data_IF_310003577686
#
_entry.id   IF_310003577686
#
_cell.length_a   1.000
_cell.length_b   1.000
_cell.length_c   1.000
_cell.angle_alpha   90.00
_cell.angle_beta   90.00
_cell.angle_gamma   90.00
#
_symmetry.space_group_name_H-M   'P 1'
#
loop_
_entity.id
_entity.type
_entity.pdbx_description
1 polymer ?
#
# COMPACT_ATOMS: atom_id res chain seq x y z
N UNK A 1 -13.22 28.39 -5.43
CA UNK A 1 -12.25 27.62 -5.29
C UNK A 1 -11.94 26.10 -5.56
N UNK A 2 -11.16 25.69 -6.26
CA UNK A 2 -11.66 24.68 -7.28
C UNK A 2 -10.46 23.18 -6.28
N UNK A 3 -10.98 22.21 -6.24
CA UNK A 3 -10.06 21.45 -5.56
C UNK A 3 -8.91 20.44 -7.01
N UNK A 4 -8.17 20.52 -6.69
CA UNK A 4 -7.07 19.68 -7.54
C UNK A 4 -7.24 18.50 -7.77
N UNK A 5 -7.17 18.07 -9.55
CA UNK A 5 -7.48 17.01 -9.83
C UNK A 5 -7.01 15.96 -9.41
N UNK A 6 -7.95 14.75 -9.47
CA UNK A 6 -7.22 13.54 -8.57
C UNK A 6 -6.63 12.95 -10.01
N UNK A 7 -4.80 13.13 -10.27
CA UNK A 7 -3.99 12.41 -11.32
C UNK A 7 -3.64 11.28 -10.48
N UNK A 8 -3.79 10.03 -10.75
CA UNK A 8 -3.37 8.54 -10.89
C UNK A 8 -2.62 8.71 -12.09
N UNK A 9 -1.46 9.26 -11.91
CA UNK A 9 -0.36 9.30 -12.34
C UNK A 9 0.50 7.99 -13.18
N UNK A 10 -0.04 7.52 -14.34
CA UNK A 10 0.44 6.67 -14.86
C UNK A 10 1.87 6.49 -15.14
N UNK A 11 3.02 6.24 -14.22
CA UNK A 11 4.53 5.81 -14.30
C UNK A 11 5.40 6.85 -14.36
N UNK A 12 5.73 7.82 -13.72
CA UNK A 12 6.97 8.24 -12.76
C UNK A 12 7.78 7.22 -13.04
N UNK A 13 8.87 7.34 -14.08
CA UNK A 13 10.20 7.24 -14.29
C UNK A 13 10.93 7.77 -12.46
N UNK A 14 11.71 6.43 -11.79
CA UNK A 14 12.04 6.68 -10.40
C UNK A 14 12.92 7.55 -10.38
N UNK A 15 13.67 8.36 -11.79
CA UNK A 15 14.53 9.53 -11.17
C UNK A 15 14.40 10.77 -11.02
N UNK A 16 13.40 11.08 -11.00
CA UNK A 16 12.73 12.47 -10.90
C UNK A 16 11.53 12.44 -9.92
N UNK A 17 11.57 11.89 -8.45
CA UNK A 17 10.68 12.55 -7.88
C UNK A 17 10.97 13.59 -6.79
N UNK A 18 9.95 14.65 -8.36
CA UNK A 18 10.01 16.14 -6.79
C UNK A 18 9.42 15.38 -5.55
N UNK A 19 10.38 16.03 -4.54
CA UNK A 19 10.09 16.38 -3.62
C UNK A 19 8.70 16.75 -2.71
N UNK A 20 7.44 16.62 -3.31
CA UNK A 20 5.99 16.79 -2.42
C UNK A 20 5.96 17.78 -1.75
N UNK A 21 6.75 17.75 -0.70
CA UNK A 21 6.61 18.46 0.68
C UNK A 21 8.16 19.00 0.80
N UNK A 22 8.23 20.16 1.78
CA UNK A 22 9.67 20.99 2.00
C UNK A 22 10.91 20.11 2.52
N UNK A 23 11.76 19.64 3.00
CA UNK A 23 13.33 18.93 3.56
C UNK A 23 12.19 18.60 5.21
N UNK A 24 12.08 19.81 5.61
CA UNK A 24 11.67 20.07 7.05
C UNK A 24 10.37 18.90 7.58
N UNK A 25 9.93 18.54 6.32
CA UNK A 25 8.56 17.21 6.76
C UNK A 25 9.16 15.81 5.98
N UNK A 26 10.20 16.03 6.18
CA UNK A 26 10.95 14.02 6.40
C UNK A 26 11.47 13.84 7.79
N UNK A 27 11.87 12.93 8.10
CA UNK A 27 12.93 12.46 9.05
C UNK A 27 14.11 12.07 8.89
N UNK A 28 14.60 11.61 9.62
CA UNK A 28 16.64 11.23 9.37
C UNK A 28 16.88 9.75 7.77
N UNK A 29 15.42 9.23 8.39
CA UNK A 29 15.35 8.58 7.09
C UNK A 29 15.09 8.72 6.07
N UNK A 30 14.61 10.27 5.80
CA UNK A 30 13.92 10.88 4.24
C UNK A 30 12.45 10.31 3.88
N UNK A 31 11.62 9.49 5.21
CA UNK A 31 9.90 9.06 4.94
C UNK A 31 9.78 10.73 5.47
N UNK A 32 8.46 10.82 5.25
CA UNK A 32 7.34 11.20 5.34
C UNK A 32 6.87 11.41 6.53
N UNK A 33 7.15 12.31 7.47
CA UNK A 33 6.70 12.88 9.02
C UNK A 33 5.40 12.55 8.97
N UNK A 34 4.06 11.74 9.04
CA UNK A 34 3.07 11.71 9.39
C UNK A 34 1.98 13.40 9.82
N UNK A 35 2.47 13.56 10.25
CA UNK A 35 1.28 15.33 10.74
C UNK A 35 1.89 16.22 9.97
N UNK A 36 2.91 16.00 9.10
CA UNK A 36 3.19 16.88 8.11
C UNK A 36 2.93 16.41 6.89
N UNK A 37 1.88 15.60 6.96
CA UNK A 37 0.98 15.29 5.53
C UNK A 37 -0.44 15.59 5.51
N UNK A 38 -0.23 16.68 4.75
CA UNK A 38 -1.84 17.70 4.38
C UNK A 38 -3.36 17.12 3.36
N UNK A 39 -2.36 16.19 3.06
CA UNK A 39 -3.33 15.15 1.71
C UNK A 39 -5.11 14.37 2.65
N UNK A 40 -5.62 14.09 1.76
CA UNK A 40 -7.27 13.72 2.66
C UNK A 40 -6.65 11.95 3.02
N UNK A 41 -5.70 11.34 2.65
CA UNK A 41 -4.97 10.02 2.80
C UNK A 41 -3.94 9.97 3.67
N UNK A 42 -3.55 10.72 4.75
CA UNK A 42 -2.25 10.98 5.13
C UNK A 42 -1.52 9.55 5.91
N UNK A 43 -2.76 8.71 6.30
CA UNK A 43 -1.53 6.93 6.31
C UNK A 43 -1.54 7.04 5.51
N UNK A 44 -1.88 6.39 4.17
CA UNK A 44 -2.16 5.95 3.32
C UNK A 44 -0.75 5.99 2.52
N UNK A 45 -0.53 7.76 2.46
CA UNK A 45 0.66 8.46 1.61
C UNK A 45 2.08 8.07 2.60
N UNK A 46 1.80 7.82 4.13
CA UNK A 46 3.05 7.37 4.46
C UNK A 46 3.16 6.30 4.91
N UNK A 47 2.03 5.00 4.85
CA UNK A 47 2.80 4.05 4.38
C UNK A 47 3.13 3.29 2.84
N UNK A 48 2.99 4.52 1.91
CA UNK A 48 3.36 3.86 0.61
C UNK A 48 4.58 4.47 0.44
N UNK A 49 5.13 5.89 1.06
CA UNK A 49 6.47 6.06 0.81
C UNK A 49 6.94 5.33 2.04
N UNK A 50 7.02 4.54 2.78
CA UNK A 50 7.80 4.05 3.78
C UNK A 50 8.36 2.56 2.99
N UNK A 51 6.97 2.62 2.60
CA UNK A 51 7.22 1.09 2.02
C UNK A 51 8.65 1.18 0.50
N UNK A 52 8.12 2.45 0.09
CA UNK A 52 9.15 2.86 -1.25
C UNK A 52 10.05 2.68 -0.89
N UNK A 53 10.48 3.83 0.09
CA UNK A 53 11.97 3.95 0.37
C UNK A 53 12.81 2.93 1.57
N UNK A 54 12.18 2.27 2.27
CA UNK A 54 13.00 0.98 3.23
C UNK A 54 11.61 -0.07 3.31
N UNK A 55 11.25 -0.93 2.15
CA UNK A 55 10.84 -2.05 2.12
C UNK A 55 11.12 -3.58 3.11
N UNK A 56 12.54 -3.03 3.53
CA UNK A 56 12.81 -3.99 4.65
C UNK A 56 12.92 -3.70 5.83
N UNK A 57 12.25 -2.87 5.93
CA UNK A 57 12.17 -2.15 7.39
C UNK A 57 10.31 -2.90 7.66
N UNK A 58 10.13 -3.74 8.45
CA UNK A 58 9.11 -4.38 8.34
C UNK A 58 8.51 -4.10 9.64
N UNK A 59 9.21 -3.94 10.52
CA UNK A 59 8.82 -3.54 11.84
C UNK A 59 7.94 -2.14 11.86
N UNK A 60 8.64 -1.34 11.27
CA UNK A 60 8.44 0.26 10.79
C UNK A 60 7.07 0.30 10.25
N UNK A 61 6.95 -0.29 9.21
CA UNK A 61 5.70 -0.64 8.63
C UNK A 61 4.34 -0.98 8.76
N UNK A 62 4.63 -1.97 10.14
CA UNK A 62 3.58 -2.35 10.86
C UNK A 62 3.50 -2.09 12.01
N UNK A 63 4.02 -0.81 12.21
CA UNK A 63 3.85 -0.15 13.64
C UNK A 63 2.89 1.26 13.08
N UNK A 64 1.91 1.65 13.80
CA UNK A 64 0.97 2.71 13.83
C UNK A 64 2.19 3.84 14.74
N UNK A 65 2.15 4.83 13.21
CA UNK A 65 3.28 6.33 13.94
C UNK A 65 2.38 6.79 15.30
N UNK A 66 3.35 7.32 16.26
CA UNK A 66 3.19 7.60 17.41
C UNK A 66 2.65 8.86 17.63
N UNK A 67 1.87 9.33 16.10
CA UNK A 67 1.22 10.64 16.52
C UNK A 67 -0.22 10.74 16.53
N UNK A 68 -1.19 9.64 15.92
CA UNK A 68 -2.13 9.04 16.08
C UNK A 68 -2.77 8.70 17.37
N UNK A 69 -3.91 9.00 17.93
CA UNK A 69 -4.69 8.42 18.86
C UNK A 69 -4.97 6.44 18.47
N UNK A 70 -4.61 5.39 19.38
CA UNK A 70 -4.03 4.70 18.79
C UNK A 70 -5.64 4.06 19.17
N UNK A 71 -7.01 4.41 19.77
CA UNK A 71 -7.77 3.52 19.43
C UNK A 71 -8.93 3.89 18.09
N UNK A 72 -8.42 4.85 17.38
CA UNK A 72 -9.30 5.38 16.47
C UNK A 72 -8.47 5.23 15.09
N UNK A 73 -7.54 5.23 15.43
CA UNK A 73 -6.52 5.16 14.23
C UNK A 73 -5.54 4.05 13.61
N UNK A 74 -5.99 3.10 14.84
CA UNK A 74 -5.60 1.25 14.75
C UNK A 74 -6.11 0.78 13.56
N UNK A 75 -7.79 1.03 13.63
CA UNK A 75 -8.30 0.65 13.14
C UNK A 75 -8.27 0.30 11.42
N UNK A 76 -8.23 2.52 11.43
CA UNK A 76 -7.63 2.85 9.99
C UNK A 76 -6.90 2.40 9.24
N UNK A 77 -5.63 1.70 10.32
CA UNK A 77 -4.39 1.39 9.72
C UNK A 77 -4.15 -0.24 9.54
N UNK A 78 -4.75 -0.46 9.66
CA UNK A 78 -5.43 -2.26 9.18
C UNK A 78 -5.84 -2.43 8.17
N UNK A 79 -6.97 -1.39 8.08
CA UNK A 79 -7.58 -1.08 6.96
C UNK A 79 -6.97 -0.68 5.80
N UNK A 80 -6.41 -0.11 5.98
CA UNK A 80 -5.19 0.80 4.77
C UNK A 80 -4.04 -0.59 4.34
N UNK A 81 -3.65 -1.11 5.26
CA UNK A 81 -2.85 -2.44 5.15
C UNK A 81 -3.58 -3.26 3.82
N UNK A 82 -5.03 -3.74 4.28
CA UNK A 82 -5.56 -4.33 3.58
C UNK A 82 -6.01 -3.90 2.62
N UNK A 83 -6.31 -2.79 2.43
CA UNK A 83 -6.61 -1.99 0.83
C UNK A 83 -5.31 -2.00 -0.09
N UNK A 84 -3.82 -2.10 0.57
CA UNK A 84 -2.90 -1.83 0.13
C UNK A 84 -2.50 -2.79 -0.57
N UNK A 85 -2.62 -4.59 0.32
CA UNK A 85 -2.23 -6.28 0.06
C UNK A 85 -3.20 -6.00 -1.08
N UNK A 86 -4.79 -5.56 -1.02
CA UNK A 86 -5.54 -6.32 -2.15
C UNK A 86 -5.35 -5.60 -3.43
N UNK A 87 -4.97 -4.55 -3.02
CA UNK A 87 -4.72 -3.65 -4.67
C UNK A 87 -3.65 -4.35 -5.09
N UNK A 88 -2.22 -4.44 -3.97
CA UNK A 88 -1.34 -5.43 -5.06
C UNK A 88 -1.13 -6.82 -5.62
N UNK A 89 -2.21 -7.56 -4.94
CA UNK A 89 -2.97 -9.05 -5.18
C UNK A 89 -3.35 -9.15 -6.52
N UNK A 90 -4.50 -7.91 -6.49
CA UNK A 90 -5.06 -7.83 -7.67
C UNK A 90 -4.22 -8.18 -9.06
N UNK A 91 -3.69 -6.65 -9.02
CA UNK A 91 -2.39 -6.87 -10.14
C UNK A 91 -1.58 -7.96 -10.33
N UNK A 92 -1.45 -8.86 -9.54
CA UNK A 92 -0.88 -9.94 -9.72
C UNK A 92 -1.20 -10.92 -10.24
N UNK A 93 -2.29 -11.29 -9.48
CA UNK A 93 -3.77 -12.11 -9.69
C UNK A 93 -4.19 -12.10 -11.70
N UNK A 94 -4.28 -10.38 -12.12
CA UNK A 94 -4.62 -10.40 -13.13
C UNK A 94 -3.29 -10.57 -14.47
N UNK A 95 -1.79 -10.03 -14.22
CA UNK A 95 -0.71 -10.71 -14.48
C UNK A 95 -0.63 -12.27 -14.65
N UNK A 96 -1.26 -12.97 -14.34
CA UNK A 96 -1.15 -14.80 -14.52
C UNK A 96 -2.58 -15.51 -15.57
N UNK A 97 -3.49 -14.19 -15.58
CA UNK A 97 -4.05 -15.12 -16.24
C UNK A 97 -4.39 -15.65 -17.29
N UNK A 98 -3.11 -15.39 -17.76
CA UNK A 98 -2.90 -16.27 -19.79
C UNK A 98 -2.44 -17.36 -18.86
N UNK A 99 -1.92 -17.89 -17.42
CA UNK A 99 -1.11 -19.01 -17.00
C UNK A 99 -2.35 -19.67 -16.29
N UNK A 100 -2.55 -19.02 -15.54
CA UNK A 100 -4.43 -19.72 -14.39
C UNK A 100 -5.50 -19.11 -15.20
N UNK A 101 -6.11 -20.54 -15.47
CA UNK A 101 -7.55 -20.41 -16.32
C UNK A 101 -7.69 -21.63 -15.82
N UNK A 102 -9.11 -21.63 -15.80
CA UNK A 102 -10.18 -23.16 -16.04
C UNK A 102 -9.52 -24.09 -16.06
N UNK A 103 -9.14 -24.13 -17.27
CA UNK A 103 -8.22 -25.77 -17.64
C UNK A 103 -6.94 -26.14 -17.00
N UNK A 104 -5.94 -24.95 -17.24
CA UNK A 104 -4.98 -25.67 -16.39
C UNK A 104 -5.26 -25.65 -14.67
N UNK A 105 -5.72 -24.83 -14.17
CA UNK A 105 -6.12 -24.37 -12.73
C UNK A 105 -7.68 -25.04 -12.29
N UNK A 106 -8.24 -26.11 -12.51
CA UNK A 106 -9.72 -26.60 -12.71
C UNK A 106 -9.39 -26.43 -11.03
N UNK A 107 -8.92 -26.13 -10.32
CA UNK A 107 -9.19 -26.24 -8.60
C UNK A 107 -8.35 -25.25 -8.13
N UNK A 108 -8.91 -24.40 -7.29
CA UNK A 108 -8.45 -23.66 -6.33
C UNK A 108 -7.15 -24.59 -5.34
N UNK A 109 -6.17 -24.48 -5.65
CA UNK A 109 -5.56 -25.59 -4.67
C UNK A 109 -3.76 -24.41 -4.21
N UNK A 110 -3.35 -24.12 -3.29
CA UNK A 110 -2.30 -23.90 -2.94
C UNK A 110 -1.00 -24.44 -2.74
N UNK A 111 -1.20 -26.12 -2.72
CA UNK A 111 -0.09 -27.45 -2.83
C UNK A 111 -1.35 -28.82 -3.06
N UNK A 112 -0.80 -29.72 -3.33
CA UNK A 112 -1.34 -30.87 -3.44
C UNK A 112 -2.28 -31.08 -2.47
N UNK A 113 -1.83 -31.07 -1.31
CA UNK A 113 -2.54 -31.37 0.13
C UNK A 113 -3.84 -30.57 0.61
N UNK A 114 -3.43 -28.92 0.04
CA UNK A 114 -4.27 -27.82 0.77
C UNK A 114 -5.14 -27.31 -0.40
N UNK A 115 -6.92 -27.59 -0.49
CA UNK A 115 -7.44 -27.47 -1.70
C UNK A 115 -8.21 -25.98 -1.03
N UNK A 116 -8.64 -25.61 -1.66
CA UNK A 116 -9.47 -24.44 -0.82
C UNK A 116 -10.82 -24.44 -1.54
N UNK A 117 -12.01 -24.86 -0.60
CA UNK A 117 -13.34 -24.50 -1.34
C UNK A 117 -14.23 -23.17 -1.67
N UNK A 118 -14.84 -22.93 -1.82
CA UNK A 118 -16.21 -21.65 -1.67
C UNK A 118 -17.13 -22.76 -1.54
N UNK A 119 -17.87 -22.47 -0.29
CA UNK A 119 -19.04 -22.71 0.02
C UNK A 119 -20.17 -21.49 -0.41
N UNK A 120 -20.82 -21.10 -0.82
CA UNK A 120 -21.81 -20.49 -1.18
C UNK A 120 -23.21 -20.43 -0.66
#
# INVERSE_FOLDING_TARGET
MSAPPFMLDQGLRKSEAVSLYPASCYDETGVIIPRHIRGSFPLQEYICDLAAKHPEDIERLMSLPNMYDPKQWKLVFVYEHLRLVTSQLSGLVSALADVCDSVRCPTMRVTQVWIHTYVY
#
